data_IF_866410327805
#
_entry.id   IF_866410327805
#
_cell.length_a   1.000
_cell.length_b   1.000
_cell.length_c   1.000
_cell.angle_alpha   90.00
_cell.angle_beta   90.00
_cell.angle_gamma   90.00
#
_symmetry.space_group_name_H-M   'P 1'
#
loop_
_entity.id
_entity.type
_entity.pdbx_description
1 polymer ?
#
# COMPACT_ATOMS: atom_id res chain seq x y z
N UNK A 1 -11.66 -9.96 7.97
CA UNK A 1 -10.71 -9.77 8.60
C UNK A 1 -9.09 -10.37 8.10
N UNK A 2 -8.79 -11.50 8.08
CA UNK A 2 -7.76 -12.23 8.49
C UNK A 2 -7.05 -11.83 7.32
N UNK A 3 -6.86 -11.36 5.91
CA UNK A 3 -6.54 -11.19 5.07
C UNK A 3 -5.84 -9.43 5.21
N UNK A 4 -6.85 -8.88 5.98
CA UNK A 4 -6.74 -7.07 6.61
C UNK A 4 -5.70 -7.49 7.78
N UNK A 5 -5.28 -8.28 8.13
CA UNK A 5 -4.27 -8.62 9.24
C UNK A 5 -3.22 -8.97 9.13
N UNK A 6 -3.28 -9.77 8.02
CA UNK A 6 -1.60 -10.02 7.14
C UNK A 6 -1.31 -9.07 5.69
N UNK A 7 -2.19 -8.19 5.59
CA UNK A 7 -1.50 -7.48 4.65
C UNK A 7 -1.09 -6.14 6.28
N UNK A 8 -1.78 -5.41 7.30
CA UNK A 8 -1.23 -4.53 7.96
C UNK A 8 0.43 -5.21 8.06
N UNK A 9 0.40 -6.59 8.81
CA UNK A 9 1.57 -7.38 9.13
C UNK A 9 2.55 -7.25 8.09
N UNK A 10 2.25 -7.35 6.72
CA UNK A 10 3.53 -7.35 6.00
C UNK A 10 3.57 -5.93 5.78
N UNK A 11 3.07 -4.66 5.96
CA UNK A 11 3.47 -3.08 5.56
C UNK A 11 4.12 -2.93 6.78
N UNK A 12 3.90 -3.14 8.27
CA UNK A 12 4.71 -3.39 9.08
C UNK A 12 6.27 -3.59 8.87
N UNK A 13 6.23 -5.35 8.93
CA UNK A 13 7.57 -5.55 8.04
C UNK A 13 8.34 -5.18 7.17
N UNK A 14 7.63 -4.87 5.94
CA UNK A 14 8.34 -4.06 5.05
C UNK A 14 8.98 -2.68 5.26
N UNK A 15 7.89 -1.99 6.13
CA UNK A 15 8.41 -0.53 6.84
C UNK A 15 9.54 -0.83 7.52
N UNK A 16 9.77 -1.76 8.79
CA UNK A 16 10.92 -2.15 9.30
C UNK A 16 11.99 -2.46 8.78
N UNK A 17 12.07 -3.47 7.75
CA UNK A 17 12.97 -3.73 6.93
C UNK A 17 13.62 -2.53 6.19
N UNK A 18 13.00 -1.69 5.52
CA UNK A 18 13.06 -0.44 5.11
C UNK A 18 14.01 0.26 6.18
N UNK A 19 13.45 0.94 7.32
CA UNK A 19 13.95 1.47 8.06
C UNK A 19 15.36 0.95 8.55
N UNK A 20 15.70 -0.34 9.11
CA UNK A 20 17.11 -1.02 8.99
C UNK A 20 18.04 -0.69 7.97
N UNK A 21 17.79 -0.64 6.86
CA UNK A 21 18.17 -0.36 5.63
C UNK A 21 18.90 0.83 5.62
N UNK A 22 18.11 2.25 6.23
CA UNK A 22 18.73 3.25 6.32
C UNK A 22 19.33 3.37 7.12
N UNK A 23 19.15 3.09 8.56
CA UNK A 23 20.07 2.77 9.67
C UNK A 23 21.88 2.67 9.52
N UNK A 24 21.50 0.92 8.46
CA UNK A 24 22.38 0.68 8.18
C UNK A 24 23.58 1.58 7.23
N UNK A 25 22.95 2.00 5.91
CA UNK A 25 23.30 3.37 5.20
C UNK A 25 23.75 4.43 5.89
N UNK A 26 23.27 4.30 7.11
CA UNK A 26 23.39 6.46 7.50
C UNK A 26 24.55 6.16 8.92
N UNK A 27 25.22 4.75 8.58
CA UNK A 27 27.13 5.08 8.84
C UNK A 27 26.71 5.54 10.54
N UNK A 28 26.24 5.55 11.48
CA UNK A 28 26.20 6.14 12.88
C UNK A 28 26.77 5.17 13.78
N UNK A 29 28.26 4.61 13.70
CA UNK A 29 29.53 4.17 14.85
C UNK A 29 28.89 5.28 16.09
N UNK A 30 27.86 3.73 17.32
CA UNK A 30 28.21 3.88 18.23
C UNK A 30 27.61 2.59 19.25
N UNK A 31 28.71 1.77 19.66
CA UNK A 31 28.54 0.77 20.07
C UNK A 31 27.24 0.91 21.46
N UNK A 32 26.18 0.92 21.11
CA UNK A 32 25.32 0.94 22.09
C UNK A 32 23.97 0.27 21.85
N UNK A 33 23.12 -0.38 22.18
CA UNK A 33 22.04 -0.91 21.70
C UNK A 33 20.75 -0.06 21.33
N UNK A 34 21.16 0.26 20.36
CA UNK A 34 19.59 0.77 19.65
C UNK A 34 19.33 -0.41 19.05
N UNK A 35 17.66 -0.75 20.16
CA UNK A 35 16.80 -1.48 19.93
C UNK A 35 16.49 -1.10 18.30
N UNK A 36 15.70 -2.32 17.39
CA UNK A 36 15.32 -2.21 16.33
C UNK A 36 14.33 -0.87 16.07
N UNK A 37 14.44 -0.67 14.90
CA UNK A 37 13.57 0.85 15.03
C UNK A 37 11.79 0.24 15.58
N UNK A 38 10.98 0.89 16.26
CA UNK A 38 10.10 0.02 16.70
C UNK A 38 8.84 1.44 15.65
N UNK A 39 8.50 0.82 14.68
CA UNK A 39 7.62 1.73 14.19
C UNK A 39 6.17 1.65 15.16
N UNK A 40 5.18 2.96 15.02
CA UNK A 40 4.24 3.40 15.89
C UNK A 40 3.09 3.59 15.14
N UNK A 41 1.80 3.99 15.78
CA UNK A 41 0.51 3.83 14.56
C UNK A 41 1.10 5.03 13.10
N UNK A 42 1.34 6.22 14.00
CA UNK A 42 1.64 7.15 12.92
C UNK A 42 2.88 7.20 12.13
N UNK A 43 3.75 5.85 12.19
CA UNK A 43 4.26 5.69 11.27
C UNK A 43 3.28 5.01 10.03
N UNK A 44 2.69 4.09 10.92
CA UNK A 44 2.01 2.86 9.93
C UNK A 44 0.78 3.17 9.06
N UNK A 45 0.29 4.20 9.30
CA UNK A 45 -1.13 4.94 9.02
C UNK A 45 -1.02 5.78 6.81
N UNK A 46 0.25 6.46 7.23
CA UNK A 46 0.99 7.19 5.87
C UNK A 46 1.83 6.28 5.04
N UNK A 47 2.29 5.14 5.66
CA UNK A 47 2.85 3.67 4.67
C UNK A 47 1.47 3.36 4.23
N UNK A 48 0.51 2.62 5.01
CA UNK A 48 -0.83 2.52 4.54
C UNK A 48 -1.26 2.97 3.57
N UNK A 49 -1.42 4.28 3.58
CA UNK A 49 -2.01 5.41 2.45
C UNK A 49 -1.84 4.95 1.16
N UNK A 50 -0.30 5.15 1.42
CA UNK A 50 0.69 4.84 0.54
C UNK A 50 0.23 3.63 -0.45
N UNK A 51 0.50 2.44 0.44
CA UNK A 51 0.21 1.01 0.05
C UNK A 51 -1.23 0.65 -0.86
N UNK A 52 -2.36 1.56 -0.22
CA UNK A 52 -3.96 1.39 -0.82
C UNK A 52 -3.98 1.96 -1.84
N UNK A 53 -3.33 3.37 -2.08
CA UNK A 53 -3.08 3.89 -3.24
C UNK A 53 -2.39 3.68 -4.67
N UNK A 54 -1.06 2.87 -4.53
CA UNK A 54 -0.61 2.10 -4.48
C UNK A 54 -1.37 0.71 -5.45
N UNK A 55 -2.09 0.09 -4.72
CA UNK A 55 -3.05 -1.49 -5.01
C UNK A 55 -4.06 -1.39 -6.18
N UNK A 56 -4.43 -0.08 -6.15
CA UNK A 56 -5.51 0.13 -7.50
C UNK A 56 -6.88 -0.58 -6.83
N UNK A 57 -6.94 -0.67 -5.74
CA UNK A 57 -8.38 -1.37 -5.40
C UNK A 57 -9.70 -0.72 -5.14
N UNK A 58 -10.42 -0.67 -6.60
CA UNK A 58 -11.68 0.02 -6.45
C UNK A 58 -12.72 0.00 -5.41
N UNK A 59 -12.65 -1.04 -5.23
CA UNK A 59 -13.71 -1.63 -4.38
C UNK A 59 -13.48 -1.73 -2.88
N UNK A 60 -12.56 -1.15 -2.45
CA UNK A 60 -11.79 -1.62 -1.13
C UNK A 60 -12.59 -0.76 -0.23
N UNK A 61 -13.28 0.52 -0.06
CA UNK A 61 -13.82 1.05 1.08
C UNK A 61 -15.05 0.22 1.34
N UNK A 62 -16.07 -0.14 0.08
CA UNK A 62 -17.33 -1.01 0.08
C UNK A 62 -16.64 -2.79 0.61
N UNK A 63 -15.58 -2.76 0.90
CA UNK A 63 -15.25 -4.08 1.00
C UNK A 63 -14.62 -3.97 2.32
N UNK A 64 -14.44 -3.03 3.10
CA UNK A 64 -14.41 -2.51 4.30
C UNK A 64 -15.57 -2.35 5.14
N UNK A 65 -16.48 -1.98 4.70
CA UNK A 65 -17.70 -1.85 5.13
C UNK A 65 -18.35 -3.23 5.42
N UNK A 66 -18.30 -3.97 4.36
CA UNK A 66 -18.74 -5.50 4.48
C UNK A 66 -18.25 -5.87 5.55
N UNK A 67 -16.86 -6.08 5.53
CA UNK A 67 -16.33 -6.75 6.70
C UNK A 67 -16.55 -6.07 8.57
N UNK A 68 -16.50 -4.89 8.59
CA UNK A 68 -17.04 -4.36 9.45
C UNK A 68 -18.35 -4.91 10.12
N UNK A 69 -19.38 -4.73 8.82
CA UNK A 69 -20.83 -5.27 9.32
C UNK A 69 -20.27 -6.88 9.83
N UNK A 70 -19.88 -7.71 8.84
CA UNK A 70 -19.78 -9.55 9.47
C UNK A 70 -18.88 -9.91 10.26
N UNK A 71 -18.19 -8.65 10.76
CA UNK A 71 -16.97 -9.34 11.90
C UNK A 71 -17.93 -9.20 13.06
N UNK A 72 -16.91 -10.84 13.59
CA UNK A 72 -17.41 -11.24 14.78
C UNK A 72 -16.73 -10.38 16.21
N UNK A 73 -18.03 -9.72 17.31
CA UNK A 73 -18.07 -9.12 18.14
C UNK A 73 -16.68 -9.40 19.19
N UNK A 74 -15.73 -10.60 19.26
CA UNK A 74 -14.96 -11.05 19.45
C UNK A 74 -13.59 -10.88 18.95
N UNK A 75 -13.38 -10.97 17.78
CA UNK A 75 -12.88 -10.10 16.67
C UNK A 75 -12.29 -8.49 16.49
N UNK A 76 -13.54 -7.91 17.24
CA UNK A 76 -13.55 -6.84 16.72
C UNK A 76 -13.03 -5.37 17.83
N UNK A 77 -12.37 -6.15 18.91
CA UNK A 77 -12.04 -5.47 20.02
C UNK A 77 -9.98 -5.92 19.80
N UNK A 78 -9.71 -6.92 18.93
CA UNK A 78 -8.43 -6.95 19.16
C UNK A 78 -7.45 -7.03 17.33
N UNK A 79 -6.79 -7.77 17.30
CA UNK A 79 -5.86 -6.91 16.19
C UNK A 79 -6.16 -7.27 14.95
N UNK A 80 -7.59 -7.67 14.14
CA UNK A 80 -8.33 -7.97 13.41
C UNK A 80 -8.82 -6.33 13.37
N UNK A 81 -9.44 -5.96 14.44
CA UNK A 81 -10.28 -4.85 14.79
C UNK A 81 -9.36 -3.40 14.43
N UNK A 82 -8.37 -3.59 14.67
CA UNK A 82 -6.88 -2.42 14.68
C UNK A 82 -6.97 -2.52 13.23
N UNK A 83 -6.35 -3.30 12.46
CA UNK A 83 -5.83 -3.56 10.95
C UNK A 83 -7.56 -3.53 10.22
N UNK A 84 -8.61 -3.49 10.46
CA UNK A 84 -9.81 -2.47 9.99
C UNK A 84 -9.80 -1.36 10.11
N UNK A 85 -9.90 -0.83 11.14
CA UNK A 85 -9.57 0.30 11.35
C UNK A 85 -8.27 1.42 10.71
N UNK A 86 -7.41 0.73 10.85
CA UNK A 86 -6.51 1.13 9.86
C UNK A 86 -6.58 1.54 8.63
N UNK A 87 -7.22 0.14 7.95
CA UNK A 87 -7.45 0.20 6.55
C UNK A 87 -8.77 1.13 6.15
N UNK A 88 -9.93 1.50 7.19
CA UNK A 88 -10.83 2.42 6.88
C UNK A 88 -10.09 3.85 7.12
N UNK A 89 -9.21 4.05 8.09
CA UNK A 89 -8.23 5.67 8.13
C UNK A 89 -7.80 5.58 6.63
N UNK A 90 -6.97 4.49 6.16
CA UNK A 90 -6.41 4.72 5.13
C UNK A 90 -7.50 5.14 3.87
N UNK A 91 -8.03 4.31 3.46
CA UNK A 91 -9.38 4.90 2.86
C UNK A 91 -9.53 6.51 2.94
N UNK A 92 -10.03 6.70 4.20
CA UNK A 92 -10.58 7.99 4.45
C UNK A 92 -9.76 9.23 4.08
N UNK A 93 -8.79 8.81 4.16
CA UNK A 93 -7.27 9.82 3.85
C UNK A 93 -7.67 9.75 2.55
N UNK A 94 -7.50 8.81 1.87
CA UNK A 94 -7.56 9.01 -0.03
C UNK A 94 -8.65 9.74 -0.25
N UNK A 95 -9.95 9.36 -0.06
CA UNK A 95 -11.17 9.78 -0.66
C UNK A 95 -11.35 11.33 -0.03
N UNK A 96 -10.87 11.86 0.77
CA UNK A 96 -10.63 13.59 0.97
C UNK A 96 -9.19 14.47 0.77
N UNK A 97 -8.42 13.49 0.68
CA UNK A 97 -7.31 14.38 0.10
C UNK A 97 -7.47 15.05 -1.67
N UNK A 98 -7.71 16.46 -1.33
CA UNK A 98 -7.54 16.56 -2.85
C UNK A 98 -6.60 16.00 -3.99
N UNK A 99 -5.31 16.12 -3.19
CA UNK A 99 -4.08 16.09 -3.81
C UNK A 99 -3.64 14.16 -3.95
N UNK A 100 -4.74 13.02 -3.53
CA UNK A 100 -4.32 11.82 -3.97
C UNK A 100 -4.42 11.43 -5.46
N UNK A 101 -5.20 12.24 -6.56
CA UNK A 101 -5.19 12.35 -7.78
C UNK A 101 -3.91 12.76 -8.45
N UNK A 102 -3.27 13.65 -8.08
CA UNK A 102 -1.98 13.99 -8.73
C UNK A 102 -0.81 12.80 -7.89
N UNK A 103 -1.24 12.52 -6.67
CA UNK A 103 -0.20 11.77 -6.45
C UNK A 103 -0.29 9.97 -6.67
N UNK A 104 -1.33 9.30 -7.13
CA UNK A 104 -2.20 8.14 -8.39
C UNK A 104 -1.22 8.59 -9.36
N UNK A 105 -0.73 9.57 -10.30
CA UNK A 105 -0.72 10.15 -11.50
C UNK A 105 0.81 10.48 -11.47
N UNK A 106 1.51 10.47 -10.09
CA UNK A 106 2.47 10.55 -10.02
C UNK A 106 3.52 9.41 -10.20
N UNK A 107 2.82 8.32 -9.10
CA UNK A 107 2.90 7.08 -8.59
C UNK A 107 2.98 6.34 -9.89
N UNK A 108 2.14 6.57 -10.83
CA UNK A 108 1.69 5.71 -12.61
C UNK A 108 2.96 6.13 -13.50
N UNK A 109 3.35 7.46 -13.23
CA UNK A 109 4.50 7.65 -13.99
C UNK A 109 5.91 6.86 -13.67
N UNK A 110 6.12 6.85 -12.18
CA UNK A 110 7.26 5.61 -11.99
C UNK A 110 7.19 4.57 -12.21
N UNK A 111 6.08 3.72 -12.53
CA UNK A 111 5.92 2.45 -12.87
C UNK A 111 6.77 1.82 -14.63
N UNK A 112 6.18 3.16 -15.09
CA UNK A 112 6.15 3.57 -16.79
C UNK A 112 7.61 3.02 -17.13
N UNK A 113 8.68 4.50 -15.90
CA UNK A 113 9.93 5.02 -16.32
C UNK A 113 10.90 3.28 -15.72
N UNK A 114 10.35 2.60 -15.36
CA UNK A 114 10.85 1.08 -15.09
C UNK A 114 11.18 0.32 -15.79
N UNK A 115 10.60 0.07 -17.21
CA UNK A 115 10.61 -0.15 -18.25
C UNK A 115 11.61 0.18 -19.14
N UNK A 116 13.06 0.00 -18.87
CA UNK A 116 13.87 -0.26 -19.88
C UNK A 116 13.91 -1.68 -20.69
N UNK A 117 14.54 -1.59 -21.87
CA UNK A 117 14.36 -2.54 -23.20
C UNK A 117 15.14 -3.38 -22.86
N UNK A 118 14.66 -4.68 -22.34
CA UNK A 118 14.68 -5.76 -22.58
C UNK A 118 13.66 -6.87 -23.57
N UNK A 119 15.28 -6.82 -24.86
CA UNK A 119 14.34 -7.87 -25.87
C UNK A 119 14.37 -6.88 -27.29
N UNK A 120 15.65 -6.03 -27.76
CA UNK A 120 15.98 -6.48 -29.09
C UNK A 120 16.42 -7.79 -29.26
N UNK A 121 15.55 -8.89 -30.16
CA UNK A 121 15.30 -9.47 -31.47
C UNK A 121 14.20 -10.28 -31.77
N UNK A 122 13.90 -10.58 -32.25
CA UNK A 122 12.65 -11.35 -33.57
C UNK A 122 11.20 -10.74 -33.02
N UNK A 123 10.42 -10.43 -34.05
CA UNK A 123 10.07 -10.96 -35.45
C UNK A 123 8.71 -11.61 -35.92
N UNK A 124 7.90 -10.47 -36.51
CA UNK A 124 6.56 -11.11 -36.88
C UNK A 124 5.41 -11.41 -36.38
N UNK A 125 4.50 -10.95 -36.91
CA UNK A 125 3.38 -11.43 -37.26
C UNK A 125 1.95 -11.17 -35.78
N UNK A 126 1.06 -9.89 -36.39
CA UNK A 126 -0.14 -10.42 -36.35
C UNK A 126 -1.22 -10.07 -35.04
N UNK A 127 -1.61 -9.05 -34.99
CA UNK A 127 -3.12 -8.89 -34.76
C UNK A 127 -3.55 -9.32 -33.42
N UNK A 128 -3.93 -8.04 -32.54
CA UNK A 128 -4.63 -8.39 -31.01
C UNK A 128 -4.89 -7.06 -30.67
N UNK A 129 -6.03 -6.55 -30.25
CA UNK A 129 -6.44 -5.40 -30.08
C UNK A 129 -6.13 -5.72 -28.42
N UNK A 130 -6.39 -4.59 -27.65
CA UNK A 130 -6.88 -4.36 -26.41
C UNK A 130 -7.51 -2.79 -26.30
N UNK A 131 -8.51 -3.04 -26.15
CA UNK A 131 -9.90 -3.44 -24.69
C UNK A 131 -9.79 -2.29 -23.53
N UNK A 132 -10.04 -1.51 -23.81
CA UNK A 132 -10.86 -0.62 -22.55
C UNK A 132 -10.44 0.65 -22.16
N UNK A 133 -10.71 1.17 -22.63
CA UNK A 133 -10.67 2.88 -22.20
C UNK A 133 -11.85 2.87 -21.25
N UNK A 134 -11.57 2.95 -19.58
CA UNK A 134 -12.74 3.21 -18.55
C UNK A 134 -12.28 5.11 -18.44
N UNK A 135 -13.22 5.56 -18.99
CA UNK A 135 -13.46 6.86 -18.22
C UNK A 135 -14.06 6.98 -17.38
N UNK A 136 -13.37 6.81 -15.82
CA UNK A 136 -14.69 6.93 -14.58
C UNK A 136 -14.66 8.94 -14.42
N UNK A 137 -15.98 9.48 -15.12
CA UNK A 137 -16.48 10.76 -14.62
C UNK A 137 -16.71 10.55 -13.20
N UNK A 138 -16.26 11.29 -12.55
CA UNK A 138 -16.94 12.11 -11.43
C UNK A 138 -18.34 12.95 -12.04
#
# INVERSE_FOLDING_TARGET
ARVLLEVCEEVASGAQHSASLHEAASGGGSDGERGAPCLGAEDLLPITVYVVLRSRVAVLPSELELVAELLPSELAGGREGYALTTMQCACHVLLRTPFSQGLLEACGAEAEAGAGPAGAALGDGGRGDPALSYSVSL
#
